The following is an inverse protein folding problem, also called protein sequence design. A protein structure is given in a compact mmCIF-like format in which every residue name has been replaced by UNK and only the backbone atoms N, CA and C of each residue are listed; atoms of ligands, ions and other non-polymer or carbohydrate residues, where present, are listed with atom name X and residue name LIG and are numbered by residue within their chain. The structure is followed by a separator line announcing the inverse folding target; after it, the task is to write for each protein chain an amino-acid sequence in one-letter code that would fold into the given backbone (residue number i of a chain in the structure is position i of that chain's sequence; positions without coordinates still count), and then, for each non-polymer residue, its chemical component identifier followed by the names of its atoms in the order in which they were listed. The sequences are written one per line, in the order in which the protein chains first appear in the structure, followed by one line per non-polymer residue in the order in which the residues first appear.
data_IF_622027413153
#
_entry.id   IF_622027413153
#
_cell.length_a   1.000
_cell.length_b   1.000
_cell.length_c   1.000
_cell.angle_alpha   90.00
_cell.angle_beta   90.00
_cell.angle_gamma   90.00
#
_symmetry.space_group_name_H-M   'P 1'
#
loop_
_entity.id
_entity.type
_entity.pdbx_description
1 polymer ?
#
# COMPACT_ATOMS: atom_id res chain seq x y z
N UNK A 1 35.79 -20.90 -12.27
CA UNK A 1 35.18 -21.91 -11.21
C UNK A 1 34.13 -22.29 -11.96
N UNK A 2 33.51 -23.13 -11.88
CA UNK A 2 32.49 -24.50 -12.59
C UNK A 2 31.27 -23.73 -11.16
N UNK A 3 30.24 -23.59 -11.66
CA UNK A 3 29.28 -23.46 -11.00
C UNK A 3 28.40 -24.68 -11.17
N UNK A 4 28.84 -25.56 -10.19
CA UNK A 4 28.51 -26.85 -10.04
C UNK A 4 26.81 -26.45 -9.45
N UNK A 5 25.78 -26.44 -9.90
CA UNK A 5 24.52 -26.16 -9.27
C UNK A 5 23.74 -27.66 -9.23
N UNK A 6 24.22 -28.08 -7.83
CA UNK A 6 23.53 -29.11 -7.25
C UNK A 6 22.03 -29.13 -7.08
N UNK A 7 21.36 -29.82 -7.97
CA UNK A 7 19.84 -29.75 -7.39
C UNK A 7 19.26 -29.78 -6.05
N UNK A 8 20.19 -30.04 -5.03
CA UNK A 8 20.33 -30.12 -3.50
C UNK A 8 20.21 -28.51 -2.97
N UNK A 9 21.75 -27.99 -3.91
CA UNK A 9 21.59 -26.50 -3.19
C UNK A 9 20.60 -25.45 -3.87
N UNK A 10 20.21 -26.10 -5.08
CA UNK A 10 19.07 -25.18 -5.58
C UNK A 10 17.21 -25.26 -4.61
N UNK A 11 17.04 -26.69 -4.35
CA UNK A 11 15.80 -26.88 -3.57
C UNK A 11 15.99 -26.65 -2.36
N UNK A 12 17.54 -26.58 -1.31
CA UNK A 12 17.30 -25.85 -0.35
C UNK A 12 17.09 -24.56 -0.46
N UNK A 13 17.79 -23.86 -1.10
CA UNK A 13 17.50 -22.13 -1.48
C UNK A 13 16.16 -22.11 -2.27
N UNK A 14 15.01 -22.40 -2.67
CA UNK A 14 13.86 -22.35 -3.28
C UNK A 14 12.98 -22.74 -1.93
N UNK A 15 13.10 -23.52 -1.09
CA UNK A 15 12.76 -23.99 -0.13
C UNK A 15 12.48 -22.88 1.12
N UNK A 16 13.66 -21.98 1.00
CA UNK A 16 13.29 -20.66 1.83
C UNK A 16 12.87 -19.46 1.07
N UNK A 17 11.82 -19.95 -0.31
CA UNK A 17 11.45 -18.64 -0.81
C UNK A 17 10.35 -17.83 0.00
N UNK A 18 10.67 -16.94 -0.08
CA UNK A 18 9.40 -15.78 0.60
C UNK A 18 7.37 -16.26 -0.09
N UNK A 19 6.44 -16.70 0.84
CA UNK A 19 5.71 -17.03 0.21
C UNK A 19 4.87 -15.60 -0.46
N UNK A 20 4.21 -15.36 -1.10
CA UNK A 20 2.87 -13.82 -1.45
C UNK A 20 1.79 -14.09 -0.35
N UNK A 21 1.60 -15.10 0.08
CA UNK A 21 0.48 -15.09 1.01
C UNK A 21 0.40 -15.40 2.06
N UNK A 22 1.38 -14.39 3.13
CA UNK A 22 2.12 -14.28 4.19
C UNK A 22 2.57 -13.02 4.25
N UNK A 23 1.03 -11.68 4.47
CA UNK A 23 1.34 -10.40 4.24
C UNK A 23 0.39 -10.01 5.25
N UNK A 24 0.39 -8.56 5.80
CA UNK A 24 -0.35 -7.74 6.75
C UNK A 24 -0.04 -6.42 6.21
N UNK A 25 -1.58 -5.53 6.30
CA UNK A 25 -1.74 -3.73 5.55
C UNK A 25 -2.14 -3.52 7.07
N UNK A 26 -1.42 -2.83 7.12
CA UNK A 26 -2.23 -1.97 8.27
C UNK A 26 -2.46 -0.42 8.09
N UNK A 27 -3.39 0.22 8.54
CA UNK A 27 -3.89 1.40 7.67
C UNK A 27 -4.22 2.37 8.60
N UNK A 28 -3.66 3.13 9.12
CA UNK A 28 -3.98 4.39 9.97
C UNK A 28 -5.09 5.46 9.31
N UNK A 29 -6.26 5.37 9.76
CA UNK A 29 -7.42 5.97 9.49
C UNK A 29 -6.93 7.36 10.13
N UNK A 30 -8.03 8.42 9.42
CA UNK A 30 -7.96 9.94 10.10
C UNK A 30 -8.33 9.61 11.66
N UNK A 31 -7.99 10.63 12.67
CA UNK A 31 -8.87 10.62 13.95
C UNK A 31 -9.94 10.96 13.90
N UNK A 32 -10.47 10.22 14.89
CA UNK A 32 -12.22 11.02 14.96
C UNK A 32 -13.11 9.60 15.47
N UNK A 33 -13.16 8.63 15.02
CA UNK A 33 -13.92 7.29 14.85
C UNK A 33 -13.55 6.00 15.26
N UNK A 34 -12.24 5.84 15.41
CA UNK A 34 -11.98 4.28 15.05
C UNK A 34 -10.95 3.75 16.23
N UNK A 35 -11.78 3.20 17.02
CA UNK A 35 -11.28 2.20 18.06
C UNK A 35 -9.76 1.63 17.95
N UNK A 36 -9.10 0.90 18.23
CA UNK A 36 -8.32 0.02 17.98
C UNK A 36 -8.56 -1.22 17.40
N UNK A 37 -9.71 -2.36 17.91
CA UNK A 37 -10.27 -2.92 17.30
C UNK A 37 -11.03 -2.69 15.74
N UNK A 38 -11.26 -1.40 15.17
CA UNK A 38 -11.44 -0.69 13.90
C UNK A 38 -10.48 -0.88 12.57
N UNK A 39 -9.17 -1.10 13.44
CA UNK A 39 -7.89 -0.74 12.63
C UNK A 39 -7.94 -2.13 12.48
N UNK A 40 -7.46 -2.90 13.52
CA UNK A 40 -7.58 -4.51 13.51
C UNK A 40 -8.46 -5.27 12.35
N UNK A 41 -9.86 -4.99 12.57
CA UNK A 41 -10.44 -5.68 11.04
C UNK A 41 -10.14 -4.93 10.06
N UNK A 42 -9.92 -4.04 9.77
CA UNK A 42 -9.04 -3.56 8.11
C UNK A 42 -7.91 -3.51 8.14
N UNK A 43 -7.07 -4.30 9.18
CA UNK A 43 -6.28 -4.94 8.80
C UNK A 43 -6.47 -6.96 8.15
N UNK A 44 -7.69 -7.44 9.04
CA UNK A 44 -7.84 -8.63 9.04
C UNK A 44 -8.70 -8.58 7.45
N UNK A 45 -9.25 -7.90 7.32
CA UNK A 45 -10.48 -7.61 6.12
C UNK A 45 -8.86 -7.42 4.89
N UNK A 46 -8.03 -7.34 4.55
CA UNK A 46 -7.37 -7.34 3.77
C UNK A 46 -7.30 -8.28 2.79
N UNK A 47 -7.59 -8.74 1.74
CA UNK A 47 -7.60 -9.82 0.96
C UNK A 47 -6.56 -10.13 -0.25
N UNK A 48 -6.21 -8.64 -0.57
CA UNK A 48 -4.73 -8.99 -1.37
C UNK A 48 -4.21 -7.38 -1.18
N UNK A 49 -3.04 -7.27 -1.55
CA UNK A 49 -2.45 -5.83 -1.71
C UNK A 49 -1.03 -6.28 -2.35
N UNK A 50 -0.71 -4.96 -3.14
CA UNK A 50 0.68 -5.09 -4.09
C UNK A 50 1.67 -4.76 -2.87
N UNK A 51 2.85 -4.81 -3.33
CA UNK A 51 4.31 -3.72 -2.47
C UNK A 51 4.47 -3.02 -3.23
N UNK A 52 4.42 -1.42 -3.10
CA UNK A 52 4.78 -0.40 -3.75
C UNK A 52 5.98 -0.67 -4.40
N UNK A 53 5.89 -0.04 -5.89
CA UNK A 53 6.54 -0.08 -6.79
C UNK A 53 6.92 1.61 -6.95
N UNK A 54 8.82 1.06 -7.59
CA UNK A 54 9.00 2.94 -8.22
C UNK A 54 9.98 3.26 -9.37
N UNK A 55 9.88 4.22 -9.71
CA UNK A 55 10.22 4.04 -10.87
C UNK A 55 11.27 5.18 -11.48
N UNK A 56 12.43 4.99 -11.96
CA UNK A 56 13.18 6.14 -11.88
C UNK A 56 13.10 6.33 -13.47
N UNK A 57 12.96 7.75 -13.80
CA UNK A 57 12.77 8.26 -15.54
C UNK A 57 14.02 8.08 -15.82
N UNK A 58 14.21 8.26 -17.59
CA UNK A 58 15.45 8.27 -17.97
C UNK A 58 15.39 9.48 -19.06
N UNK A 59 16.21 10.26 -18.69
CA UNK A 59 16.78 11.13 -20.03
C UNK A 59 17.82 11.48 -20.88
N UNK A 60 17.09 10.83 -21.86
CA UNK A 60 18.19 10.68 -23.48
C UNK A 60 18.68 11.71 -23.57
N UNK A 61 20.28 12.46 -23.57
CA UNK A 61 21.05 12.91 -24.63
C UNK A 61 21.57 12.79 -25.49
N UNK A 62 21.16 13.17 -26.80
CA UNK A 62 21.02 12.66 -28.69
C UNK A 62 22.98 13.57 -28.37
N UNK A 63 23.99 12.63 -28.37
CA UNK A 63 25.41 12.87 -29.02
C UNK A 63 25.67 11.82 -30.48
N UNK A 64 26.46 12.70 -31.10
CA UNK A 64 26.74 12.11 -32.58
C UNK A 64 25.92 10.89 -32.74
N UNK A 65 24.84 10.92 -33.34
CA UNK A 65 24.10 9.88 -33.56
C UNK A 65 23.89 8.86 -32.45
N UNK A 66 24.40 8.86 -30.98
CA UNK A 66 23.74 8.09 -30.22
C UNK A 66 22.95 8.56 -29.51
N UNK A 67 22.17 8.11 -28.59
CA UNK A 67 21.43 8.73 -27.02
C UNK A 67 22.29 7.92 -26.46
N UNK A 68 22.72 9.32 -25.00
CA UNK A 68 23.36 8.73 -23.90
C UNK A 68 22.27 8.75 -22.63
N UNK A 69 21.91 7.94 -22.16
CA UNK A 69 21.15 7.81 -21.07
C UNK A 69 21.10 8.35 -19.45
N UNK A 70 21.01 9.15 -19.29
CA UNK A 70 20.93 9.38 -17.83
C UNK A 70 19.79 9.43 -16.57
N UNK A 71 19.94 8.73 -15.95
CA UNK A 71 18.91 8.65 -14.64
C UNK A 71 17.95 10.39 -14.09
N UNK A 72 16.51 10.32 -14.48
CA UNK A 72 16.28 11.03 -14.53
C UNK A 72 15.37 11.24 -12.75
N UNK A 73 14.12 11.69 -13.10
CA UNK A 73 13.56 11.73 -11.39
C UNK A 73 13.02 10.52 -10.62
N UNK A 74 12.02 10.05 -9.97
CA UNK A 74 12.03 9.13 -9.02
C UNK A 74 10.32 9.37 -9.24
N UNK A 75 9.26 8.53 -9.94
CA UNK A 75 8.01 8.74 -9.66
C UNK A 75 7.58 7.05 -8.92
N UNK A 76 6.49 7.53 -8.45
CA UNK A 76 5.56 6.14 -7.17
C UNK A 76 4.16 6.17 -8.40
N UNK A 77 4.08 4.81 -8.15
CA UNK A 77 2.77 4.43 -8.74
C UNK A 77 1.93 4.25 -7.67
N UNK A 78 0.36 4.11 -8.30
CA UNK A 78 -0.71 4.21 -7.04
C UNK A 78 -0.69 2.74 -6.42
N UNK A 79 -0.99 2.41 -5.53
CA UNK A 79 -0.92 1.38 -4.44
C UNK A 79 -2.59 1.09 -4.65
N UNK A 80 -2.90 -0.13 -4.66
CA UNK A 80 -4.25 -0.64 -4.52
C UNK A 80 -4.12 -1.60 -3.49
N UNK A 81 -5.44 -1.51 -2.53
CA UNK A 81 -5.54 -2.93 -1.74
C UNK A 81 -7.02 -3.34 -2.33
N UNK A 82 -7.27 -4.59 -1.70
CA UNK A 82 -8.17 -5.59 -2.12
C UNK A 82 -9.03 -5.67 -0.44
N UNK A 83 -10.33 -5.44 -0.23
CA UNK A 83 -10.81 -5.63 1.18
C UNK A 83 -11.90 -6.27 0.79
N UNK A 84 -12.37 -7.20 1.87
CA UNK A 84 -13.32 -8.36 2.08
C UNK A 84 -14.65 -7.29 2.66
N UNK A 85 -15.44 -7.26 2.29
CA UNK A 85 -17.10 -6.36 2.86
C UNK A 85 -17.41 -7.17 4.28
N UNK A 86 -17.37 -6.76 5.36
CA UNK A 86 -17.83 -6.98 6.57
C UNK A 86 -19.56 -6.32 6.43
N UNK A 87 -20.46 -7.82 7.03
CA UNK A 87 -21.89 -7.46 7.34
C UNK A 87 -22.60 -5.95 7.80
N UNK A 88 -21.34 -5.21 8.62
CA UNK A 88 -21.86 -4.00 8.85
C UNK A 88 -21.42 -2.91 8.07
N UNK A 89 -20.59 -3.65 7.32
CA UNK A 89 -20.08 -2.47 5.73
C UNK A 89 -18.97 -1.42 6.62
N UNK A 90 -18.31 -1.45 7.72
CA UNK A 90 -17.55 -0.75 8.23
C UNK A 90 -16.23 -0.37 7.96
N UNK A 91 -15.77 -1.31 7.33
CA UNK A 91 -14.08 -1.30 6.76
C UNK A 91 -14.96 -0.53 5.24
N UNK A 92 -15.71 -0.61 4.27
CA UNK A 92 -15.95 0.75 3.12
C UNK A 92 -16.77 1.52 3.43
N UNK A 93 -17.46 2.15 4.69
CA UNK A 93 -17.63 3.41 5.80
C UNK A 93 -16.70 3.80 5.94
N UNK A 94 -15.53 3.49 6.48
CA UNK A 94 -14.46 4.33 6.83
C UNK A 94 -13.78 5.18 5.67
N UNK A 95 -13.26 4.17 4.60
CA UNK A 95 -12.80 4.41 3.59
C UNK A 95 -14.03 5.59 2.88
N UNK A 96 -15.09 5.56 2.74
CA UNK A 96 -15.99 6.43 2.46
C UNK A 96 -16.20 8.00 2.72
N UNK A 97 -16.11 7.41 4.42
CA UNK A 97 -15.68 8.79 5.11
C UNK A 97 -14.08 9.17 4.95
N UNK A 98 -13.12 8.77 4.84
CA UNK A 98 -12.24 9.40 4.72
C UNK A 98 -12.16 10.36 3.32
N UNK A 99 -13.02 9.41 2.04
CA UNK A 99 -12.76 10.21 1.19
C UNK A 99 -13.62 11.66 1.23
N UNK A 100 -14.67 11.38 1.75
CA UNK A 100 -15.63 12.55 1.92
C UNK A 100 -15.17 13.54 2.89
N UNK A 101 -13.90 13.44 4.04
CA UNK A 101 -13.37 14.68 4.75
C UNK A 101 -12.42 14.91 3.83
N UNK A 102 -12.14 14.55 2.88
CA UNK A 102 -11.18 15.37 1.69
C UNK A 102 -11.66 15.74 1.24
N UNK A 103 -12.73 15.47 0.45
CA UNK A 103 -13.42 16.21 -0.37
C UNK A 103 -15.19 15.79 -0.29
N UNK A 104 -15.68 16.48 -0.25
CA UNK A 104 -17.40 16.47 0.13
C UNK A 104 -18.58 16.27 -0.92
N UNK A 105 -18.94 14.95 -0.80
CA UNK A 105 -19.70 14.19 -1.89
C UNK A 105 -20.99 15.28 -2.44
N UNK A 106 -21.68 15.94 -1.07
CA UNK A 106 -22.40 17.40 -1.67
C UNK A 106 -22.23 18.65 -2.22
N UNK A 107 -20.89 19.06 -1.86
CA UNK A 107 -20.98 20.42 -1.71
C UNK A 107 -19.66 20.78 -2.58
N UNK A 108 -18.89 19.64 -2.75
CA UNK A 108 -17.36 19.78 -3.19
C UNK A 108 -16.47 21.08 -2.64
N UNK A 109 -16.73 20.85 -1.29
CA UNK A 109 -15.89 21.44 -0.54
C UNK A 109 -14.53 20.56 -0.07
N UNK A 110 -13.34 21.04 -0.22
CA UNK A 110 -11.99 20.18 0.80
C UNK A 110 -12.70 20.87 1.91
N UNK A 111 -12.38 19.66 3.03
CA UNK A 111 -12.46 19.56 4.51
C UNK A 111 -11.13 19.60 5.02
N UNK A 112 -10.72 19.03 4.57
CA UNK A 112 -9.24 18.86 5.20
C UNK A 112 -8.35 19.21 4.20
N UNK A 113 -7.37 20.31 3.99
CA UNK A 113 -6.82 21.00 2.97
C UNK A 113 -4.80 20.67 2.91
N UNK A 114 -4.66 20.53 3.96
CA UNK A 114 -3.20 19.83 4.21
C UNK A 114 -2.96 18.23 3.91
N UNK A 115 -2.08 18.10 3.21
CA UNK A 115 -1.50 16.79 2.81
C UNK A 115 -1.73 15.57 4.54
N UNK A 116 -0.65 16.88 5.06
CA UNK A 116 -0.35 16.20 6.97
C UNK A 116 -1.45 15.88 7.39
N UNK A 117 -2.88 16.48 6.98
CA UNK A 117 -4.07 16.35 7.71
C UNK A 117 -4.54 15.01 7.10
N UNK A 118 -4.84 14.76 5.77
CA UNK A 118 -5.78 13.90 5.48
C UNK A 118 -4.61 12.50 4.58
N UNK A 119 -3.25 12.85 4.90
CA UNK A 119 -2.42 11.83 4.58
C UNK A 119 -1.43 11.37 5.38
N UNK A 120 -2.23 9.69 5.38
CA UNK A 120 -1.56 8.66 6.65
C UNK A 120 -0.35 7.46 6.40
N UNK A 121 -0.15 6.90 7.34
CA UNK A 121 0.60 5.91 6.57
C UNK A 121 0.09 4.86 6.81
N UNK A 122 0.42 3.98 5.86
CA UNK A 122 0.02 2.65 5.59
C UNK A 122 1.17 1.70 5.85
N UNK A 123 1.41 0.93 6.33
CA UNK A 123 2.39 -0.24 6.01
C UNK A 123 1.72 -1.83 5.58
N UNK A 124 2.27 -1.77 4.87
CA UNK A 124 2.39 -3.24 4.25
C UNK A 124 3.84 -4.14 4.72
N UNK A 125 3.65 -5.45 5.85
CA UNK A 125 4.44 -5.92 6.06
C UNK A 125 4.43 -7.08 5.48
N UNK A 126 5.70 -8.05 5.11
CA UNK A 126 5.78 -9.54 4.47
C UNK A 126 6.11 -10.18 5.48
N UNK A 127 5.47 -11.55 5.98
CA UNK A 127 5.65 -12.49 7.20
C UNK A 127 6.58 -13.55 6.50
N UNK A 128 7.32 -14.49 7.49
CA UNK A 128 7.66 -15.29 6.84
C UNK A 128 6.90 -16.33 7.76
N UNK A 129 6.84 -17.64 7.06
CA UNK A 129 5.80 -18.98 7.56
C UNK A 129 6.39 -19.27 8.69
N UNK A 130 7.00 -19.00 10.10
CA UNK A 130 7.26 -19.68 11.42
C UNK A 130 6.36 -19.87 12.26
N UNK A 131 6.64 -20.57 13.12
CA UNK A 131 5.24 -20.97 13.96
C UNK A 131 5.22 -19.95 14.97
N UNK A 132 5.62 -19.34 15.39
CA UNK A 132 5.87 -18.64 16.22
C UNK A 132 4.50 -17.33 16.07
N UNK A 133 4.03 -17.31 17.33
CA UNK A 133 3.11 -16.65 17.22
C UNK A 133 2.99 -15.47 16.37
N UNK A 134 2.56 -15.31 15.71
CA UNK A 134 2.97 -13.46 14.53
C UNK A 134 3.31 -13.56 13.21
N UNK A 135 4.16 -14.63 12.96
CA UNK A 135 5.25 -14.59 11.81
C UNK A 135 6.35 -13.34 11.95
N UNK A 136 7.43 -13.62 12.05
CA UNK A 136 8.94 -13.13 12.32
C UNK A 136 8.16 -11.85 11.14
N UNK A 137 8.59 -10.38 11.00
CA UNK A 137 8.79 -9.68 9.78
C UNK A 137 9.84 -9.56 9.50
N UNK A 138 9.81 -9.89 8.27
CA UNK A 138 10.90 -10.22 6.66
C UNK A 138 11.12 -8.82 6.65
N UNK A 139 9.91 -7.97 5.89
CA UNK A 139 10.51 -6.85 5.66
C UNK A 139 9.09 -5.88 5.86
N UNK A 140 9.05 -4.53 6.02
CA UNK A 140 7.88 -3.48 6.16
C UNK A 140 8.38 -2.51 4.67
N UNK A 141 7.33 -2.13 4.44
CA UNK A 141 7.14 -1.30 3.70
C UNK A 141 6.18 -0.08 4.32
N UNK A 142 7.26 1.21 4.49
CA UNK A 142 5.36 2.45 4.85
C UNK A 142 5.67 3.16 3.80
N UNK A 143 4.51 3.72 3.55
CA UNK A 143 3.77 4.86 2.39
C UNK A 143 3.49 5.87 3.63
N UNK A 144 4.11 6.65 2.78
CA UNK A 144 4.02 8.45 3.72
C UNK A 144 3.33 9.23 2.71
N UNK A 145 2.06 9.74 3.62
CA UNK A 145 1.39 10.67 3.13
C UNK A 145 0.11 10.06 1.95
N UNK A 146 0.01 8.59 2.38
CA UNK A 146 -1.01 7.72 2.29
C UNK A 146 -2.66 8.26 2.15
N UNK A 147 -2.76 8.19 0.63
CA UNK A 147 -4.88 8.72 1.19
C UNK A 147 -5.49 7.87 0.04
N UNK A 148 -6.35 7.49 0.02
CA UNK A 148 -7.52 7.02 -0.84
C UNK A 148 -7.74 7.38 -1.72
N UNK A 149 -7.68 7.53 -2.96
CA UNK A 149 -8.11 8.17 -4.56
C UNK A 149 -9.64 7.65 -4.95
N UNK A 150 -9.43 6.26 -4.92
CA UNK A 150 -10.69 5.91 -5.08
C UNK A 150 -11.64 4.59 -4.57
N UNK A 151 -12.54 4.00 -4.51
CA UNK A 151 -12.95 2.80 -3.95
C UNK A 151 -14.18 2.66 -5.46
N UNK A 152 -13.73 0.94 -5.56
CA UNK A 152 -14.15 0.59 -6.58
C UNK A 152 -15.77 0.05 -6.66
N UNK A 153 -16.68 0.12 -7.39
CA UNK A 153 -17.77 -0.52 -7.05
C UNK A 153 -17.73 -1.86 -6.82
N UNK A 154 -19.09 -2.47 -6.27
CA UNK A 154 -18.99 -3.41 -6.14
C UNK A 154 -21.11 -3.79 -6.89
N UNK A 155 -20.43 -4.88 -7.77
CA UNK A 155 -21.45 -5.50 -8.68
C UNK A 155 -22.65 -6.39 -8.23
N UNK A 156 -23.55 -6.28 -7.61
CA UNK A 156 -25.03 -6.67 -7.15
C UNK A 156 -25.95 -7.46 -7.82
N UNK A 157 -25.55 -9.06 -7.62
CA UNK A 157 -26.26 -9.63 -9.00
C UNK A 157 -27.28 -11.15 -8.11
N UNK A 158 -28.59 -11.39 -7.92
CA UNK A 158 -29.13 -11.79 -8.05
C UNK A 158 -28.73 -13.70 -8.05
N UNK A 159 -27.42 -13.53 -8.77
CA UNK A 159 -27.47 -14.91 -9.25
C UNK A 159 -25.59 -15.37 -8.92
N UNK A 160 -24.99 -14.42 -8.02
CA UNK A 160 -24.04 -14.39 -7.77
C UNK A 160 -24.14 -14.85 -5.84
N UNK A 161 -24.29 -16.69 -6.53
CA UNK A 161 -24.36 -16.97 -4.76
C UNK A 161 -22.91 -17.83 -4.64
N UNK A 162 -22.93 -17.51 -3.31
CA UNK A 162 -21.39 -18.45 -2.54
C UNK A 162 -20.32 -17.50 -2.81
N UNK A 163 -20.47 -16.38 -3.00
CA UNK A 163 -19.37 -15.17 -3.40
C UNK A 163 -19.38 -14.25 -2.22
N UNK A 164 -18.53 -14.12 -1.54
CA UNK A 164 -18.31 -12.99 -0.51
C UNK A 164 -17.76 -11.46 -1.21
N UNK A 165 -18.44 -10.41 -0.66
CA UNK A 165 -18.31 -9.57 -1.55
C UNK A 165 -16.87 -8.56 -1.50
N UNK A 166 -16.28 -8.25 -2.23
CA UNK A 166 -15.09 -7.47 -2.27
C UNK A 166 -14.52 -6.17 -3.01
N UNK A 167 -14.44 -5.34 -2.52
CA UNK A 167 -13.58 -3.78 -2.80
C UNK A 167 -12.57 -3.65 -2.70
N UNK A 168 -11.98 -2.70 -3.88
CA UNK A 168 -10.64 -2.51 -4.10
C UNK A 168 -10.24 -0.71 -3.60
N UNK A 169 -9.48 -0.43 -3.21
CA UNK A 169 -9.36 0.98 -2.59
C UNK A 169 -7.57 1.36 -3.29
N UNK A 170 -7.84 2.47 -4.05
CA UNK A 170 -6.44 2.71 -4.38
C UNK A 170 -6.24 3.99 -3.79
N UNK A 171 -4.67 4.03 -3.52
CA UNK A 171 -4.00 5.09 -2.55
C UNK A 171 -2.63 5.60 -3.47
N UNK A 172 -3.01 7.25 -3.40
CA UNK A 172 -1.38 7.67 -4.07
C UNK A 172 -1.03 7.68 -2.57
N UNK A 173 0.32 8.16 -2.96
CA UNK A 173 1.40 8.04 -1.82
C UNK A 173 2.47 8.98 -2.07
N UNK A 174 3.24 9.53 -1.50
CA UNK A 174 4.16 11.07 -1.63
C UNK A 174 5.77 9.85 -2.17
N UNK A 175 6.18 9.38 -0.68
CA UNK A 175 7.37 8.31 -1.03
C UNK A 175 7.10 7.02 -0.06
N UNK A 176 7.55 6.02 -0.35
CA UNK A 176 7.72 4.70 0.94
C UNK A 176 9.37 4.71 1.01
N UNK A 177 9.13 3.95 2.28
CA UNK A 177 10.60 3.36 3.19
C UNK A 177 10.26 2.02 3.49
N UNK A 178 11.86 1.45 3.40
CA UNK A 178 11.94 0.24 4.28
C UNK A 178 12.19 0.23 5.42
N UNK A 179 12.02 -0.77 6.40
CA UNK A 179 11.59 -1.29 7.45
C UNK A 179 11.36 0.39 8.37
N UNK A 180 11.83 0.02 9.86
CA UNK A 180 11.45 0.93 11.03
C UNK A 180 12.01 2.14 10.99
N UNK A 181 12.23 2.89 9.79
CA UNK A 181 12.73 3.78 9.59
C UNK A 181 11.57 5.18 10.19
N UNK A 182 11.62 5.61 11.08
CA UNK A 182 11.07 6.96 11.38
C UNK A 182 11.06 7.76 10.34
N UNK A 183 9.87 8.29 9.91
CA UNK A 183 10.25 10.05 9.25
C UNK A 183 11.46 10.34 9.70
N UNK A 184 12.03 10.88 8.76
CA UNK A 184 13.35 11.49 8.70
C UNK A 184 13.17 12.67 9.59
N UNK A 185 13.20 12.67 10.51
CA UNK A 185 12.96 14.09 11.67
C UNK A 185 14.09 15.37 10.70
N UNK A 186 13.34 16.19 10.71
CA UNK A 186 13.93 17.29 10.39
C UNK A 186 13.59 17.78 8.33
N UNK A 187 12.38 17.41 7.83
CA UNK A 187 12.22 18.26 6.72
C UNK A 187 10.59 18.62 7.45
N UNK A 188 10.61 18.84 8.09
CA UNK A 188 9.34 20.29 8.44
C UNK A 188 9.48 21.33 6.92
N UNK A 189 8.84 21.26 6.59
CA UNK A 189 8.56 22.32 5.49
C UNK A 189 9.45 21.87 3.94
N UNK A 190 8.52 21.43 3.38
CA UNK A 190 9.04 21.24 1.48
C UNK A 190 8.33 22.38 1.68
N UNK A 191 8.44 23.59 1.50
CA UNK A 191 7.86 24.91 0.64
C UNK A 191 7.99 24.31 -0.28
N UNK A 192 6.79 24.22 -0.79
CA UNK A 192 6.46 24.02 -2.53
C UNK A 192 6.70 25.31 -2.91
N UNK A 193 7.43 25.65 -4.41
CA UNK A 193 8.15 26.76 -4.74
C UNK A 193 6.61 27.46 -5.29
#
# INVERSE_FOLDING_TARGET
MAVTSKVSTFLTKVSQGVRPNMFQVDINFPEGDLGDADKELASFMCNSANLPSSNVGVIEVPFRGRSVKIAGDRTFDNWSATFINDKDMRTRSYFEKWLNEINSHENNTAGLINPSEYGRTVVVRQLEKDDSAGGDELRAYKLWYAFPTSASAIDLAYDSNDQIEEFTIEFQYSYWTVGDTEAPAGRSGIAIP
#
